data_IF_943309128375
#
_entry.id   IF_943309128375
#
_cell.length_a   1.000
_cell.length_b   1.000
_cell.length_c   1.000
_cell.angle_alpha   90.00
_cell.angle_beta   90.00
_cell.angle_gamma   90.00
#
_symmetry.space_group_name_H-M   'P 1'
#
loop_
_entity.id
_entity.type
_entity.pdbx_description
1 polymer ?
#
# COMPACT_ATOMS: atom_id res chain seq x y z
N UNK A 1 29.42 22.99 -16.20
CA UNK A 1 28.90 21.60 -16.55
C UNK A 1 27.90 21.36 -15.37
N UNK A 2 26.69 22.19 -15.41
CA UNK A 2 25.91 22.61 -14.56
C UNK A 2 24.37 22.37 -14.25
N UNK A 3 24.06 21.62 -16.07
CA UNK A 3 23.20 21.47 -16.07
C UNK A 3 21.93 20.05 -16.03
N UNK A 4 23.38 19.30 -15.61
CA UNK A 4 23.04 17.77 -15.80
C UNK A 4 22.23 17.04 -14.45
N UNK A 5 22.17 18.02 -13.23
CA UNK A 5 21.89 17.74 -11.85
C UNK A 5 20.55 17.90 -12.35
N UNK A 6 19.56 18.96 -13.18
CA UNK A 6 18.35 19.04 -13.06
C UNK A 6 17.13 18.49 -13.35
N UNK A 7 17.78 17.41 -14.47
CA UNK A 7 17.18 16.28 -14.88
C UNK A 7 16.84 15.29 -14.39
N UNK A 8 16.92 14.99 -13.03
CA UNK A 8 17.40 13.95 -12.28
C UNK A 8 15.85 13.74 -11.62
N UNK A 9 15.24 15.24 -10.95
CA UNK A 9 14.29 15.35 -10.21
C UNK A 9 13.03 15.17 -10.73
N UNK A 10 12.28 14.71 -11.54
CA UNK A 10 11.12 14.51 -11.79
C UNK A 10 11.16 13.06 -11.83
N UNK A 11 12.37 12.24 -11.78
CA UNK A 11 11.93 10.37 -11.44
C UNK A 11 11.77 9.95 -9.92
N UNK A 12 12.42 11.22 -8.97
CA UNK A 12 12.04 10.74 -7.77
C UNK A 12 10.72 10.92 -7.10
N UNK A 13 9.57 11.30 -8.02
CA UNK A 13 8.37 11.33 -8.05
C UNK A 13 7.28 10.42 -8.32
N UNK A 14 7.95 8.77 -8.65
CA UNK A 14 7.42 7.97 -9.40
C UNK A 14 7.41 6.88 -8.44
N UNK A 15 7.33 7.26 -7.42
CA UNK A 15 7.30 5.80 -6.38
C UNK A 15 5.98 6.23 -4.96
N UNK A 16 4.92 7.19 -5.55
CA UNK A 16 4.02 6.89 -4.87
C UNK A 16 3.18 5.83 -5.31
N UNK A 17 2.39 4.76 -4.39
CA UNK A 17 1.29 4.18 -4.63
C UNK A 17 1.39 2.88 -5.65
N UNK A 18 1.64 1.86 -5.39
CA UNK A 18 0.59 0.63 -5.54
C UNK A 18 -0.65 1.28 -5.57
N UNK A 19 -1.26 1.82 -7.43
CA UNK A 19 -2.77 1.85 -7.59
C UNK A 19 -3.64 1.19 -6.25
N UNK A 20 -4.78 1.65 -5.86
CA UNK A 20 -6.15 0.87 -4.74
C UNK A 20 -6.49 0.26 -5.47
N UNK A 21 -6.51 -0.87 -5.12
CA UNK A 21 -7.11 -1.78 -6.00
C UNK A 21 -8.90 -2.08 -5.57
N UNK A 22 -9.14 -0.96 -4.79
CA UNK A 22 -10.45 -1.42 -4.38
C UNK A 22 -11.32 -0.04 -5.08
N UNK A 23 -12.95 -0.41 -4.78
CA UNK A 23 -13.65 0.97 -6.03
C UNK A 23 -14.94 0.71 -4.96
N UNK A 24 -16.18 2.02 -4.83
CA UNK A 24 -17.11 2.11 -4.63
C UNK A 24 -17.75 2.94 -5.59
N UNK A 25 -18.95 2.74 -5.96
CA UNK A 25 -19.50 3.73 -7.66
C UNK A 25 -20.37 4.54 -6.93
N UNK A 26 -20.77 4.22 -5.63
CA UNK A 26 -21.28 5.74 -4.85
C UNK A 26 -20.53 6.36 -4.16
N UNK A 27 -19.18 6.77 -4.31
CA UNK A 27 -18.57 7.68 -3.43
C UNK A 27 -17.93 8.24 -4.83
N UNK A 28 -17.38 9.82 -5.24
CA UNK A 28 -16.29 10.24 -5.58
C UNK A 28 -15.39 9.48 -5.33
N UNK A 29 -14.42 9.50 -6.87
CA UNK A 29 -12.94 8.74 -6.86
C UNK A 29 -11.82 9.39 -6.18
N UNK A 30 -11.58 10.90 -5.93
CA UNK A 30 -11.17 11.26 -5.04
C UNK A 30 -10.99 10.91 -3.46
N UNK A 31 -12.22 10.18 -3.03
CA UNK A 31 -12.67 9.90 -1.61
C UNK A 31 -11.75 8.46 -1.47
N UNK A 32 -11.82 7.43 -2.58
CA UNK A 32 -11.13 6.46 -2.79
C UNK A 32 -9.76 6.26 -2.28
N UNK A 33 -8.60 7.27 -2.47
CA UNK A 33 -7.65 7.25 -1.76
C UNK A 33 -7.33 7.68 -0.90
N UNK A 34 -8.19 8.40 -0.38
CA UNK A 34 -8.16 8.34 0.73
C UNK A 34 -8.62 7.46 1.70
N UNK A 35 -9.54 7.27 1.62
CA UNK A 35 -10.54 6.47 2.40
C UNK A 35 -9.24 4.85 2.53
N UNK A 36 -8.78 4.46 1.59
CA UNK A 36 -7.53 3.34 0.99
C UNK A 36 -6.50 3.97 2.32
N UNK A 37 -5.92 4.88 1.77
CA UNK A 37 -4.86 5.62 2.58
C UNK A 37 -4.72 5.19 4.34
N UNK A 38 -6.14 5.85 5.02
CA UNK A 38 -6.51 5.41 6.23
C UNK A 38 -6.72 4.04 6.79
N UNK A 39 -6.65 3.90 5.61
CA UNK A 39 -7.34 2.29 6.10
C UNK A 39 -5.99 1.15 5.96
N UNK A 40 -4.46 2.02 5.02
CA UNK A 40 -3.30 1.15 4.60
C UNK A 40 -2.86 1.62 5.97
N UNK A 41 -2.42 2.85 6.51
CA UNK A 41 -1.94 3.50 7.76
C UNK A 41 -2.50 2.38 8.92
N UNK A 42 -3.46 1.99 9.21
CA UNK A 42 -4.22 1.14 10.46
C UNK A 42 -3.81 0.15 10.51
N UNK A 43 -3.48 -0.69 9.08
CA UNK A 43 -3.53 -1.83 8.92
C UNK A 43 -1.19 -1.63 8.93
N UNK A 44 -0.88 -0.95 8.50
CA UNK A 44 0.69 -1.10 8.60
C UNK A 44 0.56 -0.60 10.59
N UNK A 45 0.23 -0.14 11.19
CA UNK A 45 0.28 -0.08 12.71
C UNK A 45 -0.45 -1.12 13.76
N UNK A 46 -1.40 -2.08 13.02
CA UNK A 46 -1.86 -3.15 13.78
C UNK A 46 -0.70 -4.37 13.29
N UNK A 47 -0.14 -4.31 12.03
CA UNK A 47 0.22 -5.93 11.54
C UNK A 47 1.73 -5.59 12.15
N UNK A 48 2.24 -5.07 12.16
CA UNK A 48 3.85 -4.43 11.92
C UNK A 48 4.28 -5.17 11.28
N UNK A 49 4.04 -5.64 9.98
CA UNK A 49 4.76 -5.17 8.26
C UNK A 49 5.38 -4.58 7.54
N UNK A 50 6.59 -4.62 7.68
CA UNK A 50 7.42 -3.46 7.11
C UNK A 50 8.02 -4.49 5.70
N UNK A 51 7.95 -3.51 4.55
CA UNK A 51 8.21 -4.18 2.88
C UNK A 51 9.70 -3.41 2.71
N UNK A 52 10.20 -3.05 3.75
CA UNK A 52 11.88 -3.42 3.45
C UNK A 52 12.68 -3.98 3.70
N UNK A 53 12.74 -4.93 2.55
CA UNK A 53 13.63 -5.49 1.42
C UNK A 53 15.40 -5.49 1.87
N UNK A 54 15.72 -4.77 3.28
CA UNK A 54 17.01 -3.88 3.44
C UNK A 54 18.00 -5.46 4.26
N UNK A 55 17.44 -6.15 5.00
CA UNK A 55 17.04 -7.40 5.43
C UNK A 55 18.07 -8.64 4.73
N UNK A 56 18.77 -9.35 5.71
CA UNK A 56 19.59 -10.18 4.88
C UNK A 56 18.87 -11.36 4.39
N UNK A 57 18.65 -12.61 3.84
CA UNK A 57 17.71 -13.66 3.60
C UNK A 57 18.06 -14.71 5.00
N UNK A 58 17.01 -14.99 5.69
CA UNK A 58 16.64 -15.63 7.02
C UNK A 58 15.33 -16.34 6.87
N UNK A 59 15.30 -18.23 6.76
CA UNK A 59 13.70 -18.53 6.91
C UNK A 59 12.78 -18.03 7.92
N UNK A 60 13.30 -17.61 8.89
CA UNK A 60 12.38 -17.91 10.21
C UNK A 60 12.04 -16.07 9.87
N UNK A 61 12.45 -15.03 9.56
CA UNK A 61 12.35 -13.56 9.28
C UNK A 61 11.17 -13.38 7.87
N UNK A 62 11.42 -14.59 6.64
CA UNK A 62 11.18 -14.23 5.72
C UNK A 62 9.29 -14.91 6.52
N UNK A 63 9.38 -16.39 7.52
CA UNK A 63 8.15 -16.59 7.81
C UNK A 63 7.00 -15.52 8.73
N UNK A 64 7.93 -14.91 9.22
CA UNK A 64 7.29 -13.72 10.44
C UNK A 64 7.05 -12.73 9.28
N UNK A 65 7.19 -12.32 8.42
CA UNK A 65 7.34 -11.08 7.53
C UNK A 65 5.72 -11.58 6.60
N UNK A 66 5.60 -13.06 5.97
CA UNK A 66 4.54 -13.60 5.52
C UNK A 66 3.49 -13.33 6.37
N UNK A 67 3.72 -14.03 7.59
CA UNK A 67 3.22 -14.00 8.46
C UNK A 67 2.11 -12.36 8.73
N UNK A 68 3.07 -11.59 9.27
CA UNK A 68 2.53 -9.63 8.71
C UNK A 68 1.69 -10.26 8.05
N UNK A 69 2.65 -10.25 6.76
CA UNK A 69 1.95 -9.21 5.53
C UNK A 69 0.53 -9.83 5.34
N UNK A 70 0.00 -11.27 6.16
CA UNK A 70 -1.60 -11.59 6.45
C UNK A 70 -2.32 -10.62 6.90
N UNK A 71 -1.59 -10.36 8.36
CA UNK A 71 -2.86 -9.49 9.01
C UNK A 71 -2.46 -8.43 8.44
N UNK A 72 -2.01 -7.53 7.49
CA UNK A 72 -1.99 -6.81 6.95
C UNK A 72 -3.35 -6.22 5.89
N UNK A 73 -3.23 -7.14 5.09
CA UNK A 73 -3.75 -7.67 4.10
C UNK A 73 -5.30 -8.12 4.70
N UNK A 74 -5.86 -8.72 5.62
CA UNK A 74 -6.59 -8.74 6.79
C UNK A 74 -7.77 -7.74 6.92
N UNK A 75 -6.70 -7.30 7.21
CA UNK A 75 -6.81 -5.59 8.12
C UNK A 75 -7.16 -4.79 7.49
N UNK A 76 -6.47 -4.35 5.83
CA UNK A 76 -6.90 -3.78 4.74
C UNK A 76 -8.29 -4.16 4.61
N UNK A 77 -8.19 -5.33 4.53
CA UNK A 77 -9.98 -5.95 3.43
C UNK A 77 -10.84 -5.55 4.46
N UNK A 78 -10.74 -5.63 5.73
CA UNK A 78 -12.11 -5.41 6.63
C UNK A 78 -12.69 -3.95 6.16
N UNK A 79 -11.41 -3.56 6.92
CA UNK A 79 -11.27 -1.57 7.11
C UNK A 79 -12.33 -1.13 5.40
N UNK A 80 -11.80 -1.75 4.29
CA UNK A 80 -12.52 -1.10 3.00
C UNK A 80 -13.81 -1.84 2.81
N UNK A 81 -13.99 -3.17 2.91
CA UNK A 81 -15.51 -3.84 2.87
C UNK A 81 -15.97 -2.66 4.14
N UNK A 82 -15.49 -2.43 5.46
CA UNK A 82 -16.46 -1.61 6.31
C UNK A 82 -16.86 -0.61 5.53
N UNK A 83 -16.43 0.25 5.01
CA UNK A 83 -16.63 1.18 4.20
C UNK A 83 -17.73 0.82 2.54
N UNK A 84 -17.88 -0.02 2.74
CA UNK A 84 -18.94 -0.28 1.19
C UNK A 84 -17.85 -0.43 -0.29
N UNK A 85 -16.48 -1.24 -0.15
CA UNK A 85 -15.92 -0.93 -0.90
C UNK A 85 -15.51 -2.33 -1.66
N UNK A 86 -15.03 -2.40 -3.07
CA UNK A 86 -15.43 -4.07 -3.40
C UNK A 86 -13.80 -3.59 -4.46
N UNK A 87 -13.02 -4.81 -4.20
CA UNK A 87 -11.79 -5.13 -4.92
C UNK A 87 -12.54 -4.90 -6.81
N UNK A 88 -11.22 -3.84 -7.08
CA UNK A 88 -11.87 -3.66 -8.89
C UNK A 88 -11.92 -4.89 -9.53
N UNK A 89 -12.59 -5.22 -10.65
CA UNK A 89 -12.52 -6.38 -11.18
C UNK A 89 -11.17 -6.14 -11.74
N UNK A 90 -10.52 -7.50 -11.88
CA UNK A 90 -9.47 -7.96 -12.52
C UNK A 90 -9.54 -7.81 -14.33
N UNK A 91 -8.57 -6.68 -14.76
CA UNK A 91 -9.24 -6.58 -16.27
C UNK A 91 -8.50 -7.72 -16.81
#
# INVERSE_FOLDING_TARGET
MTYRLILLLPLLLGACAAGNPWVNPQIPKDQWDRDYSACRRTADRDSGYRDDGRDGYSPTRDYERAQAKRIYDASINACMRSLGYFPAPKK
#
